data_IF_719503889762
#
_entry.id   IF_719503889762
#
_cell.length_a   1.000
_cell.length_b   1.000
_cell.length_c   1.000
_cell.angle_alpha   90.00
_cell.angle_beta   90.00
_cell.angle_gamma   90.00
#
_symmetry.space_group_name_H-M   'P 1'
#
loop_
_entity.id
_entity.type
_entity.pdbx_description
1 polymer ?
#
# COMPACT_ATOMS: atom_id res chain seq x y z
N UNK A 1 14.83 -4.23 8.88
CA UNK A 1 14.08 -3.81 7.49
C UNK A 1 15.13 -3.34 6.20
N UNK A 2 14.49 -4.35 5.21
CA UNK A 2 15.18 -4.07 3.89
C UNK A 2 14.94 -2.43 3.31
N UNK A 3 15.58 -1.83 3.34
CA UNK A 3 15.13 0.18 2.72
C UNK A 3 14.44 0.12 1.51
N UNK A 4 14.27 -0.11 0.74
CA UNK A 4 14.10 -0.42 -0.62
C UNK A 4 12.20 -1.32 -0.94
N UNK A 5 11.41 -1.56 -0.10
CA UNK A 5 10.83 -2.10 -0.04
C UNK A 5 9.50 -1.46 -0.40
N UNK A 6 9.31 -0.09 -0.44
CA UNK A 6 8.66 0.88 -0.53
C UNK A 6 8.85 2.34 -1.34
N UNK A 7 7.99 2.24 -2.69
CA UNK A 7 8.06 3.45 -3.22
C UNK A 7 7.02 3.88 -3.37
N UNK A 8 7.25 5.49 -2.96
CA UNK A 8 6.09 6.23 -3.11
C UNK A 8 6.35 7.23 -4.19
N UNK A 9 5.44 7.05 -5.13
CA UNK A 9 5.06 8.01 -6.50
C UNK A 9 4.33 9.25 -6.46
N UNK A 10 4.95 10.28 -6.60
CA UNK A 10 4.32 11.69 -5.67
C UNK A 10 3.71 12.44 -7.40
N UNK A 11 4.09 12.18 -8.48
CA UNK A 11 4.06 12.50 -9.46
C UNK A 11 2.44 11.69 -10.14
N UNK A 12 1.89 10.81 -9.45
CA UNK A 12 1.07 10.09 -9.37
C UNK A 12 0.05 9.65 -8.62
N UNK A 13 0.17 10.24 -7.57
CA UNK A 13 -0.15 10.24 -6.12
C UNK A 13 -0.30 8.31 -5.65
N UNK A 14 0.60 7.72 -5.96
CA UNK A 14 0.15 6.25 -5.66
C UNK A 14 1.92 5.71 -5.13
N UNK A 15 1.08 4.63 -4.23
CA UNK A 15 2.48 4.02 -3.00
C UNK A 15 2.81 2.66 -4.03
N UNK A 16 3.52 2.29 -3.82
CA UNK A 16 4.07 0.63 -4.52
C UNK A 16 4.72 0.15 -3.16
N UNK A 17 4.08 -1.02 -2.92
CA UNK A 17 5.46 -1.99 -2.08
C UNK A 17 4.93 -3.11 -2.12
N UNK A 18 6.31 -4.00 -1.54
CA UNK A 18 5.87 -5.38 -1.41
C UNK A 18 4.90 -5.82 -0.18
N UNK A 19 4.22 -6.63 0.29
CA UNK A 19 3.68 -7.23 1.12
C UNK A 19 3.51 -8.45 1.23
N UNK A 20 3.41 -9.13 2.50
CA UNK A 20 3.61 -10.57 2.90
C UNK A 20 1.99 -10.41 2.88
N UNK A 21 0.73 -11.53 1.73
CA UNK A 21 -0.46 -11.55 1.93
C UNK A 21 -0.94 -12.46 2.86
N UNK A 22 0.26 -13.25 3.38
CA UNK A 22 -0.30 -14.12 4.60
C UNK A 22 -0.56 -13.41 5.65
N UNK A 23 0.15 -12.25 6.13
CA UNK A 23 0.37 -11.82 7.63
C UNK A 23 -0.49 -10.36 7.56
N UNK A 24 -0.71 -9.76 5.68
CA UNK A 24 -1.46 -8.58 5.76
C UNK A 24 -2.51 -8.09 4.47
N UNK A 25 -3.74 -8.19 5.27
CA UNK A 25 -4.53 -7.81 4.21
C UNK A 25 -4.72 -6.77 3.50
N UNK A 26 -4.66 -7.16 2.45
CA UNK A 26 -5.07 -4.96 1.82
C UNK A 26 -6.42 -4.62 2.37
N UNK A 27 -7.25 -4.79 2.92
CA UNK A 27 -8.30 -4.25 3.75
C UNK A 27 -7.52 -3.55 4.52
N UNK A 28 -6.39 -4.13 5.29
CA UNK A 28 -5.90 -3.67 6.16
C UNK A 28 -5.00 -2.31 5.85
N UNK A 29 -4.60 -2.33 5.02
CA UNK A 29 -3.58 -1.19 4.07
C UNK A 29 -4.25 0.10 4.05
N UNK A 30 -5.60 -0.38 3.65
CA UNK A 30 -6.53 0.37 3.33
C UNK A 30 -6.95 1.32 4.34
N UNK A 31 -7.65 0.43 5.48
CA UNK A 31 -8.23 0.94 6.75
C UNK A 31 -6.89 1.85 7.38
N UNK A 32 -5.71 1.60 7.39
CA UNK A 32 -4.67 2.32 8.16
C UNK A 32 -4.43 3.66 7.11
N UNK A 33 -4.70 3.78 5.67
CA UNK A 33 -4.09 4.69 4.62
C UNK A 33 -5.72 5.63 5.68
N UNK A 34 -6.77 5.16 5.19
CA UNK A 34 -8.00 5.87 5.73
C UNK A 34 -8.35 6.56 7.27
N UNK A 35 -7.45 5.67 8.08
CA UNK A 35 -7.16 6.39 9.69
C UNK A 35 -6.30 7.62 9.25
N UNK A 36 -5.22 7.62 8.33
CA UNK A 36 -4.87 8.67 8.25
C UNK A 36 -4.91 9.92 7.69
N UNK A 37 -6.45 9.85 7.46
CA UNK A 37 -6.93 10.91 6.47
C UNK A 37 -6.93 11.15 5.09
N UNK A 38 -6.50 9.62 4.73
CA UNK A 38 -6.30 9.51 3.16
C UNK A 38 -7.30 8.82 2.39
N UNK A 39 -7.63 9.23 1.29
CA UNK A 39 -9.03 8.60 0.68
C UNK A 39 -8.15 7.55 -0.31
N UNK A 40 -8.41 6.10 0.11
CA UNK A 40 -8.10 4.80 -1.15
C UNK A 40 -8.76 5.19 -2.27
N UNK A 41 -8.52 5.61 -3.46
CA UNK A 41 -9.19 5.98 -4.59
C UNK A 41 -9.09 3.98 -5.71
N UNK A 42 -8.40 3.65 -5.41
CA UNK A 42 -7.71 2.27 -5.85
C UNK A 42 -7.26 1.60 -5.97
N UNK A 43 -6.69 0.29 -5.05
CA UNK A 43 -6.30 -0.88 -4.65
C UNK A 43 -6.16 -1.90 -5.26
N UNK A 44 -4.27 -1.91 -6.20
CA UNK A 44 -4.35 -3.12 -6.81
C UNK A 44 -3.18 -4.27 -6.26
N UNK A 45 -3.71 -5.53 -5.99
CA UNK A 45 -2.78 -5.98 -5.53
C UNK A 45 -2.00 -7.10 -7.32
N UNK A 46 -1.10 -7.30 -7.03
CA UNK A 46 -0.15 -8.39 -8.24
C UNK A 46 0.35 -8.92 -7.36
N UNK A 47 -0.75 -10.87 -8.00
CA UNK A 47 0.00 -11.68 -7.34
C UNK A 47 1.07 -12.23 -8.25
N UNK A 48 2.39 -12.62 -7.66
CA UNK A 48 3.42 -12.60 -8.51
C UNK A 48 3.77 -14.01 -8.43
#
# INVERSE_FOLDING_TARGET
>A
VEKESVKVLFNSSKVKFDFDAEKISIEDVEKAITALGYEVIKSQVKAK
#
